data_IF_783151768480
#
_entry.id   IF_783151768480
#
_cell.length_a   1.000
_cell.length_b   1.000
_cell.length_c   1.000
_cell.angle_alpha   90.00
_cell.angle_beta   90.00
_cell.angle_gamma   90.00
#
_symmetry.space_group_name_H-M   'P 1'
#
loop_
_entity.id
_entity.type
_entity.pdbx_description
1 polymer ?
#
# COMPACT_ATOMS: atom_id res chain seq x y z
N UNK A 1 14.35 10.56 -3.49
CA UNK A 1 13.27 10.71 -2.74
C UNK A 1 12.38 10.09 -3.70
N UNK A 2 11.25 9.35 -4.36
CA UNK A 2 10.81 9.08 -5.17
C UNK A 2 9.39 10.06 -4.48
N UNK A 3 8.15 10.73 -5.01
CA UNK A 3 7.14 11.36 -5.12
C UNK A 3 6.05 10.54 -3.86
N UNK A 4 6.00 8.97 -4.45
CA UNK A 4 5.07 8.47 -3.82
C UNK A 4 5.63 7.45 -2.87
N UNK A 5 6.92 7.86 -2.09
CA UNK A 5 7.68 8.17 -1.24
C UNK A 5 7.43 8.64 0.01
N UNK A 6 7.05 10.03 -0.87
CA UNK A 6 6.86 11.33 0.41
C UNK A 6 5.88 11.33 0.61
N UNK A 7 4.77 11.04 -0.41
CA UNK A 7 3.17 10.90 0.04
C UNK A 7 3.09 10.47 0.66
N UNK A 8 3.40 8.77 1.54
CA UNK A 8 3.37 7.99 2.33
C UNK A 8 3.38 8.64 3.69
N UNK A 9 4.60 9.66 3.34
CA UNK A 9 4.74 10.11 5.20
C UNK A 9 4.26 11.36 5.33
N UNK A 10 3.85 12.00 4.39
CA UNK A 10 3.60 13.16 4.19
C UNK A 10 1.76 13.59 4.79
N UNK A 11 0.84 12.73 3.99
CA UNK A 11 -0.44 12.83 4.31
C UNK A 11 -0.16 12.27 5.50
N UNK A 12 0.13 11.18 6.49
CA UNK A 12 -0.17 10.72 8.01
C UNK A 12 0.37 12.11 8.67
N UNK A 13 1.66 12.60 8.30
CA UNK A 13 1.92 13.86 8.99
C UNK A 13 0.70 15.21 8.87
N UNK A 14 0.39 14.93 7.85
CA UNK A 14 -0.72 16.47 7.44
C UNK A 14 -2.23 15.89 7.87
N UNK A 15 -2.63 14.41 8.32
CA UNK A 15 -3.46 14.48 8.95
C UNK A 15 -3.72 14.37 10.61
N UNK A 16 -2.22 14.20 11.27
CA UNK A 16 -1.78 14.19 12.57
C UNK A 16 -2.01 15.98 13.24
N UNK A 17 -1.49 16.57 12.05
CA UNK A 17 -1.51 18.49 12.24
C UNK A 17 -3.05 19.19 11.80
N UNK A 18 -2.97 18.38 11.03
CA UNK A 18 -4.88 18.88 11.33
C UNK A 18 -5.91 18.47 12.69
N UNK A 19 -5.77 17.21 13.12
CA UNK A 19 -5.56 16.51 14.48
C UNK A 19 -5.57 17.57 15.62
N UNK A 20 -3.68 18.18 15.64
CA UNK A 20 -3.31 18.96 16.39
C UNK A 20 -3.87 20.12 16.54
N UNK A 21 -4.36 20.84 15.21
CA UNK A 21 -5.27 21.90 15.37
C UNK A 21 -6.63 21.35 15.59
N UNK A 22 -6.88 21.04 15.46
CA UNK A 22 -8.36 20.38 15.60
C UNK A 22 -8.85 20.63 17.36
N UNK A 23 -7.63 19.75 18.32
CA UNK A 23 -7.90 19.18 19.52
C UNK A 23 -6.71 20.23 20.65
N UNK A 24 -5.73 20.91 20.10
CA UNK A 24 -4.53 21.19 20.66
C UNK A 24 -4.63 22.53 21.50
N UNK A 25 -5.42 23.66 20.19
CA UNK A 25 -5.58 25.19 20.12
C UNK A 25 -5.87 25.57 21.33
N UNK A 26 -5.68 26.38 22.34
CA UNK A 26 -5.79 26.95 24.08
C UNK A 26 -5.70 25.95 24.78
N UNK A 27 -5.20 24.82 25.32
CA UNK A 27 -4.26 24.04 26.17
C UNK A 27 -2.89 24.61 26.62
N UNK A 28 -3.20 25.24 28.39
CA UNK A 28 -2.35 25.66 28.41
C UNK A 28 -1.72 24.62 29.75
N UNK A 29 -0.87 24.75 30.19
CA UNK A 29 -0.15 23.68 31.10
C UNK A 29 0.45 24.24 32.11
N UNK A 30 0.40 25.92 32.39
CA UNK A 30 1.03 26.87 33.14
C UNK A 30 0.35 26.63 34.58
N UNK A 31 -0.72 26.49 34.67
CA UNK A 31 -1.34 25.90 35.93
C UNK A 31 -2.07 24.96 36.03
N UNK A 32 -2.01 23.93 34.80
CA UNK A 32 -2.73 22.62 35.14
C UNK A 32 -2.77 22.02 36.06
N UNK A 33 -3.66 21.24 37.09
CA UNK A 33 -3.97 20.18 37.97
C UNK A 33 -2.86 19.17 36.96
N UNK A 34 -2.69 17.91 37.99
CA UNK A 34 -2.61 16.55 37.75
C UNK A 34 -3.69 15.86 36.72
N UNK A 35 -4.55 16.24 37.02
CA UNK A 35 -6.26 15.52 36.29
C UNK A 35 -6.19 16.37 34.76
N UNK A 36 -5.94 17.40 34.56
CA UNK A 36 -5.92 18.28 33.63
C UNK A 36 -4.46 17.67 32.27
N UNK A 37 -3.47 18.13 32.99
CA UNK A 37 -2.54 17.36 32.47
C UNK A 37 -2.37 15.90 31.79
N UNK A 38 -2.96 14.83 32.91
CA UNK A 38 -3.34 13.38 31.68
C UNK A 38 -3.95 13.83 30.89
N UNK A 39 -5.21 14.26 30.84
CA UNK A 39 -6.24 14.83 29.54
C UNK A 39 -5.57 15.15 28.45
N UNK A 40 -4.55 16.19 28.87
CA UNK A 40 -3.89 16.48 28.38
C UNK A 40 -2.74 16.05 27.00
N UNK A 41 -2.39 14.71 28.21
CA UNK A 41 -1.62 13.94 27.24
C UNK A 41 -2.08 13.07 26.73
N UNK A 42 -3.63 12.37 27.24
CA UNK A 42 -4.12 11.80 26.15
C UNK A 42 -4.63 12.33 24.83
N UNK A 43 -4.85 13.28 24.43
CA UNK A 43 -5.20 14.44 23.47
C UNK A 43 -3.70 14.56 22.35
N UNK A 44 -2.16 14.54 22.92
CA UNK A 44 -1.51 14.66 22.44
C UNK A 44 -0.98 12.81 21.67
N UNK A 45 -1.30 11.96 22.50
CA UNK A 45 -1.36 10.25 22.28
C UNK A 45 -2.37 9.98 21.48
N UNK A 46 -3.39 10.44 20.88
CA UNK A 46 -4.64 10.76 19.82
C UNK A 46 -4.42 11.47 18.68
N UNK A 47 -3.55 12.47 18.77
CA UNK A 47 -2.85 13.36 17.95
C UNK A 47 -2.28 12.17 17.06
N UNK A 48 -0.84 11.55 17.86
CA UNK A 48 0.22 10.75 17.21
C UNK A 48 -0.25 9.22 16.74
N UNK A 49 -1.47 8.86 17.08
CA UNK A 49 -2.19 7.65 17.16
C UNK A 49 -3.12 7.88 15.77
N UNK A 50 -3.24 9.32 15.11
CA UNK A 50 -3.77 9.24 14.04
C UNK A 50 -3.10 9.15 12.71
N UNK A 51 -1.31 9.75 13.77
CA UNK A 51 -0.90 9.81 12.23
C UNK A 51 -0.69 8.60 11.81
N UNK A 52 0.08 7.80 12.75
CA UNK A 52 0.22 6.50 13.21
C UNK A 52 -0.49 5.83 12.75
N UNK A 53 -2.02 5.32 12.90
CA UNK A 53 -2.95 4.27 12.23
C UNK A 53 -3.41 4.64 10.48
N UNK A 54 -3.22 6.25 10.52
CA UNK A 54 -3.45 6.55 8.90
C UNK A 54 -2.23 6.16 8.36
N UNK A 55 -0.90 6.07 8.70
CA UNK A 55 -0.16 5.46 7.66
C UNK A 55 -0.68 3.53 7.61
N UNK A 56 -0.83 3.15 8.56
CA UNK A 56 -1.06 1.38 8.53
C UNK A 56 -2.34 1.36 7.86
N UNK A 57 -3.13 2.36 7.67
CA UNK A 57 -4.34 2.35 7.03
C UNK A 57 -3.63 2.40 5.55
N UNK A 58 -2.93 3.35 5.03
CA UNK A 58 -2.38 3.56 3.91
C UNK A 58 -1.88 1.95 3.26
N UNK A 59 -0.79 2.11 4.26
CA UNK A 59 -0.40 0.65 4.15
C UNK A 59 -0.93 -0.38 3.49
N UNK A 60 -1.65 -0.74 3.79
CA UNK A 60 -3.18 -1.99 4.05
C UNK A 60 -3.91 -1.62 2.78
N UNK A 61 -3.82 -0.86 2.32
CA UNK A 61 -4.76 -0.16 1.03
C UNK A 61 -3.94 0.00 0.34
N UNK A 62 -2.59 -0.19 -0.03
CA UNK A 62 -1.68 -0.52 -1.08
C UNK A 62 -1.70 -1.78 -1.75
N UNK A 63 -0.90 -1.73 -3.22
CA UNK A 63 -0.51 -2.57 -3.69
C UNK A 63 -1.45 -4.18 -3.49
N UNK A 64 -1.40 -5.09 -3.32
CA UNK A 64 -2.52 -6.00 -3.24
C UNK A 64 -3.49 -5.51 -2.02
N UNK A 65 -3.66 -5.11 -1.04
CA UNK A 65 -3.96 -4.35 -0.05
C UNK A 65 -4.81 -5.61 0.27
N UNK A 66 -5.12 -5.25 1.78
CA UNK A 66 -6.45 -6.30 2.42
C UNK A 66 -7.33 -5.04 2.90
N UNK A 67 -8.55 -5.12 2.21
CA UNK A 67 -9.59 -3.95 2.24
C UNK A 67 -10.07 -4.14 3.69
N UNK A 68 -10.65 -5.02 4.31
CA UNK A 68 -11.36 -5.41 5.71
C UNK A 68 -9.99 -4.80 6.95
N UNK A 69 -9.05 -4.58 6.71
CA UNK A 69 -7.78 -4.04 7.41
C UNK A 69 -7.66 -2.68 7.45
N UNK A 70 -7.46 -2.44 5.77
CA UNK A 70 -7.78 -1.33 5.84
C UNK A 70 -8.64 -0.04 5.85
N UNK A 71 -10.12 -0.88 5.96
CA UNK A 71 -11.34 -0.48 6.28
C UNK A 71 -11.19 -0.13 7.61
N UNK A 72 -11.07 -1.31 8.79
CA UNK A 72 -11.07 -0.99 10.07
C UNK A 72 -9.79 -0.12 10.75
N UNK A 73 -8.97 0.35 9.86
CA UNK A 73 -7.75 0.94 10.31
C UNK A 73 -8.06 2.49 10.07
N UNK A 74 -8.90 2.80 8.90
CA UNK A 74 -9.94 4.05 8.62
C UNK A 74 -10.42 4.06 9.33
N UNK A 75 -11.05 3.65 10.06
CA UNK A 75 -12.51 4.07 10.72
C UNK A 75 -12.01 4.38 12.18
N UNK A 76 -10.94 3.47 12.45
CA UNK A 76 -9.98 3.57 14.15
C UNK A 76 -8.79 5.63 14.01
N UNK A 77 -8.65 5.62 12.72
CA UNK A 77 -7.66 6.91 12.84
C UNK A 77 -9.14 8.10 12.68
N UNK A 78 -10.25 7.94 11.58
CA UNK A 78 -10.75 9.05 11.99
C UNK A 78 -11.59 9.13 13.69
N UNK A 79 -11.79 7.61 14.30
CA UNK A 79 -12.01 7.81 15.65
C UNK A 79 -11.42 8.70 16.44
N UNK A 80 -10.28 8.31 16.00
CA UNK A 80 -8.78 9.13 17.29
C UNK A 80 -8.79 10.46 16.54
N UNK A 81 -9.24 11.04 15.63
CA UNK A 81 -8.97 12.11 15.62
C UNK A 81 -10.56 12.97 15.77
N UNK A 82 -11.87 12.47 15.74
CA UNK A 82 -12.84 12.74 16.13
C UNK A 82 -13.08 13.02 18.10
N UNK A 83 -12.53 11.82 18.52
CA UNK A 83 -11.62 11.19 19.29
C UNK A 83 -10.90 12.52 20.19
N UNK A 84 -10.23 13.42 19.62
CA UNK A 84 -9.35 14.35 19.74
C UNK A 84 -9.97 15.68 20.00
N UNK A 85 -11.05 15.58 19.29
CA UNK A 85 -11.84 16.82 19.59
C UNK A 85 -12.73 16.87 20.71
N UNK A 86 -13.14 15.55 20.35
CA UNK A 86 -14.35 15.81 21.56
C UNK A 86 -13.76 15.93 23.29
N UNK A 87 -12.37 15.01 23.33
CA UNK A 87 -11.82 15.43 24.89
C UNK A 87 -11.43 16.82 24.61
N UNK A 88 -11.18 17.58 23.45
CA UNK A 88 -10.58 18.90 23.68
C UNK A 88 -11.18 19.78 24.22
N UNK A 89 -12.76 19.67 24.04
CA UNK A 89 -14.55 20.12 24.60
C UNK A 89 -14.24 20.21 25.73
N UNK A 90 -13.72 19.15 26.61
CA UNK A 90 -13.80 18.99 27.61
C UNK A 90 -12.43 19.21 28.78
N UNK A 91 -11.53 19.52 28.11
CA UNK A 91 -10.29 20.58 28.68
C UNK A 91 -10.40 21.92 28.42
N UNK A 92 -11.04 22.15 27.23
CA UNK A 92 -11.39 24.23 26.83
C UNK A 92 -12.81 24.87 26.77
N UNK A 93 -13.44 24.33 27.43
CA UNK A 93 -14.92 24.38 27.65
C UNK A 93 -15.32 25.79 26.91
N UNK A 94 -14.82 26.74 27.75
CA UNK A 94 -14.87 28.62 27.88
C UNK A 94 -14.09 28.66 25.99
N UNK A 95 -13.59 27.87 25.13
CA UNK A 95 -13.27 27.96 23.87
C UNK A 95 -14.44 29.00 23.15
N UNK A 96 -13.74 30.55 22.76
CA UNK A 96 -14.24 30.90 21.60
C UNK A 96 -15.25 30.42 20.54
N UNK A 97 -16.39 31.04 20.35
CA UNK A 97 -16.79 30.33 19.16
C UNK A 97 -16.41 30.33 17.75
N UNK A 98 -15.51 31.32 17.56
CA UNK A 98 -14.32 31.47 16.19
C UNK A 98 -13.25 30.24 16.22
N UNK A 99 -12.54 30.04 17.77
CA UNK A 99 -11.58 28.59 17.99
C UNK A 99 -12.45 27.42 17.70
N UNK A 100 -13.93 27.51 18.40
CA UNK A 100 -14.21 26.41 18.44
C UNK A 100 -14.82 25.81 16.63
N UNK A 101 -15.29 26.78 15.92
CA UNK A 101 -15.48 26.77 14.48
C UNK A 101 -14.00 26.08 13.46
N UNK A 102 -13.15 26.76 13.82
CA UNK A 102 -11.77 26.44 13.64
C UNK A 102 -11.68 24.52 13.54
N UNK A 103 -11.49 24.88 14.58
CA UNK A 103 -11.33 23.40 15.51
C UNK A 103 -11.91 22.30 14.87
N UNK A 104 -13.48 22.92 15.06
CA UNK A 104 -14.07 21.71 13.86
C UNK A 104 -13.98 21.56 12.23
N UNK A 105 -13.42 22.29 11.84
CA UNK A 105 -13.27 22.76 10.46
C UNK A 105 -11.53 21.94 10.32
N UNK A 106 -11.03 22.37 11.36
CA UNK A 106 -9.54 21.28 10.90
C UNK A 106 -9.82 19.99 10.99
N UNK A 107 -10.93 19.43 11.96
CA UNK A 107 -10.81 17.67 12.42
C UNK A 107 -11.72 17.48 11.04
N UNK A 108 -12.87 18.10 10.60
CA UNK A 108 -13.52 17.61 9.17
C UNK A 108 -12.42 17.60 8.65
N UNK A 109 -11.24 18.27 8.04
CA UNK A 109 -10.54 18.18 7.26
C UNK A 109 -9.40 17.16 7.37
N UNK A 110 -9.27 17.12 8.25
CA UNK A 110 -8.29 15.33 8.79
C UNK A 110 -9.25 14.42 8.71
N UNK A 111 -10.30 14.09 9.26
CA UNK A 111 -10.75 12.52 8.54
C UNK A 111 -11.51 13.11 7.00
N UNK A 112 -11.22 13.94 6.26
CA UNK A 112 -11.23 14.04 4.56
C UNK A 112 -10.24 13.05 4.51
N UNK A 113 -9.23 14.12 4.63
CA UNK A 113 -7.38 13.60 3.88
C UNK A 113 -7.46 12.02 4.66
N UNK A 114 -7.71 11.80 5.69
CA UNK A 114 -7.65 10.17 6.10
C UNK A 114 -8.33 9.37 5.42
N UNK A 115 -9.61 9.65 4.95
CA UNK A 115 -10.88 8.64 3.77
C UNK A 115 -10.67 9.23 2.31
N UNK A 116 -9.59 9.77 2.01
CA UNK A 116 -8.96 10.14 0.76
C UNK A 116 -7.97 9.23 0.17
N UNK A 117 -6.93 9.44 1.36
CA UNK A 117 -5.91 9.10 1.32
C UNK A 117 -6.09 7.35 0.97
N UNK A 118 -6.56 6.92 1.69
CA UNK A 118 -6.87 5.35 2.13
C UNK A 118 -7.62 5.08 0.66
N UNK A 119 -8.29 5.66 0.25
CA UNK A 119 -9.38 5.91 -1.01
C UNK A 119 -8.59 5.45 -2.57
N UNK A 120 -7.62 6.48 -2.33
CA UNK A 120 -6.62 6.61 -3.28
C UNK A 120 -5.64 5.42 -3.37
N UNK A 121 -4.98 5.04 -2.14
CA UNK A 121 -4.23 4.42 -2.05
C UNK A 121 -4.96 2.91 -2.75
N UNK A 122 -5.96 2.74 -2.44
CA UNK A 122 -6.66 1.37 -2.71
C UNK A 122 -7.25 1.61 -4.14
N UNK A 123 -7.31 2.81 -4.98
CA UNK A 123 -7.34 2.70 -6.14
C UNK A 123 -6.00 2.28 -7.07
N UNK A 124 -4.65 2.97 -6.48
CA UNK A 124 -3.65 3.18 -7.22
C UNK A 124 -3.42 1.28 -7.13
N UNK A 125 -3.59 0.95 -6.18
CA UNK A 125 -3.31 -0.92 -5.90
C UNK A 125 -4.13 -1.93 -6.93
N UNK A 126 -4.99 -0.96 -7.88
CA UNK A 126 -6.21 -2.20 -8.54
C UNK A 126 -5.11 -2.84 -9.32
N UNK A 127 -3.55 -2.80 -10.21
CA UNK A 127 -3.17 -3.18 -11.14
C UNK A 127 -1.94 -3.81 -10.26
N UNK A 128 -1.89 -3.86 -9.44
CA UNK A 128 -1.31 -5.14 -8.21
C UNK A 128 -2.62 -5.97 -7.58
N UNK A 129 -3.60 -5.75 -7.68
CA UNK A 129 -4.63 -7.07 -7.30
C UNK A 129 -5.09 -7.97 -8.84
N UNK A 130 -4.82 -7.12 -9.72
CA UNK A 130 -4.92 -7.54 -11.11
C UNK A 130 -4.27 -8.83 -11.48
N UNK A 131 -2.44 -7.96 -10.94
CA UNK A 131 -1.78 -8.93 -11.08
C UNK A 131 -1.20 -10.02 -10.37
N UNK A 132 -1.73 -10.16 -9.12
CA UNK A 132 -1.43 -11.39 -7.85
C UNK A 132 -1.99 -12.44 -8.53
N UNK A 133 -2.51 -12.71 -9.50
CA UNK A 133 -2.62 -14.72 -9.85
C UNK A 133 -1.11 -14.49 -10.66
N UNK A 134 -1.10 -13.69 -11.99
CA UNK A 134 -0.30 -13.67 -12.78
C UNK A 134 1.11 -13.86 -11.41
N UNK A 135 1.51 -13.07 -10.14
CA UNK A 135 2.70 -12.91 -9.51
C UNK A 135 2.90 -14.36 -8.82
N UNK A 136 1.51 -15.08 -8.08
CA UNK A 136 1.50 -16.37 -7.62
C UNK A 136 1.51 -17.17 -8.28
N UNK A 137 1.01 -17.53 -9.80
CA UNK A 137 1.64 -18.78 -11.13
C UNK A 137 3.20 -18.27 -11.48
N UNK A 138 3.59 -17.31 -11.64
CA UNK A 138 4.86 -16.76 -12.20
C UNK A 138 5.79 -17.12 -10.91
N UNK A 139 5.62 -17.10 -9.88
CA UNK A 139 6.25 -17.24 -8.52
C UNK A 139 7.08 -19.34 -8.87
N UNK A 140 5.22 -19.57 -7.96
CA UNK A 140 4.98 -21.13 -8.12
C UNK A 140 6.04 -21.73 -9.04
N UNK A 141 5.40 -21.45 -10.38
CA UNK A 141 5.98 -22.20 -11.60
C UNK A 141 7.13 -21.91 -12.01
N UNK A 142 7.96 -20.95 -11.57
CA UNK A 142 9.39 -20.23 -11.67
C UNK A 142 10.33 -21.59 -12.17
N UNK A 143 10.36 -22.82 -11.67
CA UNK A 143 11.42 -23.88 -11.75
C UNK A 143 10.67 -23.65 -13.07
N UNK A 144 10.25 -23.42 -14.05
CA UNK A 144 9.82 -23.52 -15.81
C UNK A 144 10.86 -22.58 -16.36
N UNK A 145 11.21 -21.14 -15.60
CA UNK A 145 11.80 -20.52 -16.10
C UNK A 145 13.75 -21.15 -16.28
N UNK A 146 13.61 -21.88 -15.09
CA UNK A 146 14.96 -22.73 -14.69
C UNK A 146 15.71 -22.96 -16.20
N UNK A 147 16.96 -23.06 -16.90
CA UNK A 147 17.53 -23.75 -18.03
C UNK A 147 17.40 -25.51 -17.29
N UNK A 148 16.85 -26.45 -18.59
CA UNK A 148 16.75 -27.80 -18.35
C UNK A 148 18.18 -28.38 -18.33
N UNK A 149 17.79 -29.56 -17.81
CA UNK A 149 19.67 -29.88 -17.37
C UNK A 149 18.93 -31.42 -18.56
N UNK A 150 20.15 -31.75 -19.79
CA UNK A 150 19.61 -32.97 -20.32
C UNK A 150 19.25 -33.59 -19.98
N UNK A 151 18.13 -34.62 -19.92
CA UNK A 151 17.27 -35.59 -19.63
C UNK A 151 16.90 -35.40 -18.25
N UNK A 152 16.65 -34.32 -17.19
CA UNK A 152 16.08 -33.96 -16.03
C UNK A 152 15.93 -32.27 -16.08
N UNK A 153 14.63 -32.46 -15.85
CA UNK A 153 13.56 -31.22 -16.52
C UNK A 153 12.41 -31.33 -16.82
N UNK A 154 11.85 -29.91 -16.99
CA UNK A 154 10.57 -30.02 -17.46
C UNK A 154 10.65 -30.24 -19.28
N UNK A 155 10.10 -30.82 -19.69
CA UNK A 155 9.87 -31.05 -21.32
C UNK A 155 9.43 -29.60 -22.25
N UNK A 156 10.04 -29.62 -23.32
CA UNK A 156 9.84 -28.13 -24.26
C UNK A 156 7.68 -27.87 -24.24
N UNK A 157 7.28 -29.11 -24.28
CA UNK A 157 6.00 -29.51 -24.00
C UNK A 157 5.50 -28.78 -22.61
N UNK A 158 5.73 -29.11 -21.76
CA UNK A 158 5.42 -28.17 -20.15
C UNK A 158 6.18 -27.12 -20.43
N UNK A 159 7.30 -26.63 -20.65
CA UNK A 159 7.32 -24.89 -20.78
C UNK A 159 6.38 -24.36 -21.56
N UNK A 160 5.91 -24.89 -22.84
CA UNK A 160 5.30 -24.55 -23.52
C UNK A 160 3.97 -24.12 -23.17
N UNK A 161 3.46 -24.59 -22.05
CA UNK A 161 2.44 -24.75 -21.60
C UNK A 161 2.33 -23.99 -20.28
N UNK A 162 3.57 -23.70 -19.67
CA UNK A 162 3.35 -22.95 -18.65
C UNK A 162 4.12 -21.51 -19.58
N UNK A 163 3.65 -20.87 -20.33
CA UNK A 163 4.46 -19.36 -21.00
C UNK A 163 2.93 -19.40 -21.44
N UNK A 164 2.29 -19.98 -21.52
CA UNK A 164 0.85 -19.49 -21.90
C UNK A 164 0.15 -19.65 -20.71
N UNK A 165 0.13 -20.08 -19.52
CA UNK A 165 -0.62 -19.76 -18.77
C UNK A 165 -0.22 -18.46 -17.96
N UNK A 166 1.27 -18.00 -18.02
CA UNK A 166 1.76 -16.78 -17.71
C UNK A 166 1.24 -15.29 -18.45
N UNK A 167 1.08 -16.08 -19.84
CA UNK A 167 0.45 -15.33 -20.98
C UNK A 167 -0.77 -14.67 -20.36
N UNK A 168 -1.85 -15.62 -20.19
CA UNK A 168 -3.37 -15.54 -20.14
C UNK A 168 -3.54 -15.18 -18.99
N UNK A 169 -2.99 -14.95 -17.58
CA UNK A 169 -2.79 -14.09 -16.33
C UNK A 169 -2.37 -13.07 -16.67
N UNK A 170 -1.51 -12.93 -17.81
CA UNK A 170 -0.69 -11.55 -17.68
C UNK A 170 -1.91 -10.35 -18.78
N UNK A 171 -2.89 -10.95 -19.53
CA UNK A 171 -3.46 -10.09 -20.29
C UNK A 171 -4.56 -9.45 -19.87
N UNK A 172 -5.11 -10.60 -18.24
CA UNK A 172 -6.04 -10.39 -17.42
C UNK A 172 -5.07 -9.01 -16.23
N UNK A 173 -4.58 -8.57 -16.67
CA UNK A 173 -3.44 -7.03 -16.20
C UNK A 173 -4.32 -6.10 -17.11
N UNK A 174 -4.80 -5.11 -16.92
CA UNK A 174 -5.76 -3.79 -17.40
C UNK A 174 -4.87 -2.23 -17.09
N UNK A 175 -4.73 -2.24 -15.74
CA UNK A 175 -4.31 -1.03 -15.12
C UNK A 175 -2.82 -0.93 -15.23
N UNK A 176 -2.47 0.32 -15.88
CA UNK A 176 -1.58 1.28 -16.08
C UNK A 176 0.13 0.48 -16.03
N UNK A 177 0.68 0.69 -15.46
CA UNK A 177 2.20 0.53 -15.42
C UNK A 177 2.75 -0.72 -15.04
N UNK A 178 1.68 -1.31 -14.34
CA UNK A 178 1.82 -2.84 -14.13
C UNK A 178 1.32 -3.56 -15.18
N UNK A 179 0.68 -3.04 -15.82
CA UNK A 179 0.08 -4.21 -17.48
C UNK A 179 1.24 -4.00 -18.35
N UNK A 180 2.07 -3.12 -18.30
CA UNK A 180 3.17 -3.18 -19.06
C UNK A 180 4.65 -4.39 -18.89
N UNK A 181 4.32 -4.35 -17.15
CA UNK A 181 5.55 -5.26 -16.64
C UNK A 181 4.87 -6.45 -16.70
N UNK A 182 3.84 -6.97 -16.45
CA UNK A 182 3.00 -8.02 -16.56
C UNK A 182 3.27 -8.75 -17.93
N UNK A 183 2.73 -7.76 -19.15
CA UNK A 183 3.73 -8.49 -20.85
C UNK A 183 4.63 -8.14 -21.06
N UNK A 184 5.30 -8.00 -20.48
CA UNK A 184 7.26 -8.08 -20.58
C UNK A 184 7.10 -9.40 -19.82
N UNK A 185 6.52 -9.44 -18.71
CA UNK A 185 7.02 -11.12 -18.05
C UNK A 185 6.88 -12.21 -18.98
N UNK A 186 5.31 -11.58 -19.24
CA UNK A 186 4.91 -13.25 -20.64
C UNK A 186 5.43 -13.18 -21.73
N UNK A 187 5.87 -12.29 -22.18
CA UNK A 187 7.29 -11.79 -23.33
C UNK A 187 8.47 -12.55 -23.38
N UNK A 188 9.12 -12.49 -21.90
CA UNK A 188 10.00 -13.26 -21.25
C UNK A 188 10.00 -14.81 -21.46
N UNK A 189 8.29 -14.79 -20.86
CA UNK A 189 8.10 -16.71 -21.01
C UNK A 189 7.71 -17.50 -22.20
N UNK A 190 7.78 -16.55 -22.90
CA UNK A 190 7.73 -16.96 -24.33
C UNK A 190 9.24 -17.40 -25.38
N UNK A 191 9.80 -16.32 -24.63
CA UNK A 191 11.19 -16.39 -25.26
C UNK A 191 11.72 -17.76 -24.51
N UNK A 192 11.89 -17.55 -23.52
CA UNK A 192 11.94 -19.24 -22.81
C UNK A 192 11.53 -20.59 -23.89
N UNK A 193 10.14 -20.46 -23.41
CA UNK A 193 9.26 -21.38 -24.14
C UNK A 193 10.28 -22.12 -26.00
N UNK A 194 10.44 -20.84 -26.35
CA UNK A 194 10.96 -21.35 -27.45
C UNK A 194 12.42 -21.17 -27.50
N UNK A 195 13.40 -20.90 -26.86
CA UNK A 195 14.55 -21.51 -26.42
C UNK A 195 14.94 -22.93 -26.00
N UNK A 196 13.34 -23.11 -25.42
CA UNK A 196 13.85 -24.92 -24.80
C UNK A 196 13.08 -25.45 -25.85
N UNK A 197 12.17 -24.86 -26.82
CA UNK A 197 11.95 -25.91 -28.58
C UNK A 197 13.17 -26.17 -28.83
N UNK A 198 13.89 -25.13 -28.84
CA UNK A 198 15.36 -25.06 -30.01
C UNK A 198 16.44 -25.81 -29.34
N UNK A 199 15.96 -26.36 -27.59
CA UNK A 199 16.77 -27.16 -27.41
C UNK A 199 18.48 -26.39 -26.89
N UNK A 200 18.72 -24.31 -26.85
CA UNK A 200 19.47 -23.75 -26.20
C UNK A 200 19.13 -23.49 -24.89
N UNK A 201 19.82 -24.31 -23.87
CA UNK A 201 19.77 -23.91 -22.87
C UNK A 201 20.70 -22.95 -22.10
N UNK A 202 21.89 -22.80 -22.88
CA UNK A 202 22.58 -21.45 -22.73
C UNK A 202 21.83 -20.28 -22.88
N UNK A 203 21.14 -19.72 -24.02
CA UNK A 203 20.37 -18.74 -24.28
C UNK A 203 19.35 -18.53 -23.50
N UNK A 204 18.76 -19.99 -22.96
CA UNK A 204 17.53 -20.00 -21.98
C UNK A 204 17.81 -19.46 -20.75
N UNK A 205 19.07 -19.82 -19.60
CA UNK A 205 19.83 -19.40 -19.32
C UNK A 205 19.77 -18.08 -18.64
N UNK A 206 19.88 -17.26 -19.76
CA UNK A 206 20.74 -15.70 -19.87
C UNK A 206 19.02 -14.91 -19.47
N UNK A 207 18.15 -15.35 -20.43
CA UNK A 207 16.58 -15.26 -20.14
C UNK A 207 16.05 -15.22 -18.97
N UNK A 208 16.32 -16.60 -18.30
CA UNK A 208 15.66 -16.78 -17.23
C UNK A 208 16.38 -15.74 -15.79
N UNK A 209 17.15 -14.95 -16.06
CA UNK A 209 17.43 -14.22 -15.37
C UNK A 209 16.94 -12.30 -15.35
N UNK A 210 16.45 -12.00 -16.58
CA UNK A 210 15.64 -11.20 -16.76
C UNK A 210 14.09 -11.40 -16.46
N UNK A 211 13.65 -13.35 -16.28
CA UNK A 211 12.53 -13.43 -15.71
C UNK A 211 12.49 -12.73 -14.60
N UNK A 212 13.34 -13.12 -13.72
CA UNK A 212 13.14 -13.24 -12.61
C UNK A 212 13.73 -11.54 -11.80
N UNK A 213 14.17 -11.20 -12.47
CA UNK A 213 14.18 -9.38 -12.53
C UNK A 213 12.94 -8.77 -12.11
N UNK A 214 12.24 -8.90 -13.31
CA UNK A 214 10.74 -8.57 -13.69
C UNK A 214 9.90 -8.82 -12.97
N UNK A 215 10.19 -10.06 -12.56
CA UNK A 215 8.96 -10.71 -11.47
C UNK A 215 9.56 -10.38 -9.80
N UNK A 216 10.76 -10.13 -9.67
CA UNK A 216 11.03 -9.46 -8.09
C UNK A 216 11.14 -8.33 -8.00
N UNK A 217 11.10 -7.57 -9.39
CA UNK A 217 10.16 -6.06 -9.69
C UNK A 217 8.31 -6.04 -9.35
N UNK A 218 7.87 -7.14 -9.79
CA UNK A 218 6.57 -7.08 -9.46
C UNK A 218 6.25 -7.42 -7.93
N UNK A 219 6.69 -8.17 -7.94
CA UNK A 219 6.71 -8.68 -6.06
C UNK A 219 7.13 -7.68 -5.38
N UNK A 220 8.38 -6.89 -5.33
CA UNK A 220 8.39 -5.75 -4.48
C UNK A 220 7.39 -4.65 -4.50
N UNK A 221 7.18 -4.08 -5.79
CA UNK A 221 6.31 -2.95 -6.02
C UNK A 221 4.56 -3.15 -5.44
N UNK A 222 3.95 -4.82 -6.00
CA UNK A 222 2.78 -5.29 -5.38
C UNK A 222 2.54 -5.66 -4.09
N UNK A 223 3.61 -5.90 -3.39
CA UNK A 223 3.62 -7.08 -2.20
C UNK A 223 2.63 -7.83 -2.04
N UNK A 224 2.44 -9.11 -2.95
CA UNK A 224 1.77 -9.99 -2.63
C UNK A 224 1.53 -10.89 -1.58
N UNK A 225 0.63 -11.05 -1.03
CA UNK A 225 0.36 -11.92 0.50
C UNK A 225 0.81 -13.10 0.66
#
# INVERSE_FOLDING_TARGET
MNTDTLVNYLVPVAAAILTAAGGVLGVSFRDADAYERRRAMWLFMLVVATGIVTMAAMDSAAGVGKPVAAAGLTVSACAAAIGTHFLWRRVVPDAEPRTVRLARIAIGLAVAVIVASVALSYVAGKGCRQAEPLMTTAWVESGYAQPGIPGRGPTSGEVADWSKRIHTEADKVTAGGIRDRAQRLAGIADEIAAAAADGDWARQALISTEYFDVLGTLLKECKPQ
#
